data_IF_870559056368
#
_entry.id   IF_870559056368
#
_cell.length_a   1.000
_cell.length_b   1.000
_cell.length_c   1.000
_cell.angle_alpha   90.00
_cell.angle_beta   90.00
_cell.angle_gamma   90.00
#
_symmetry.space_group_name_H-M   'P 1'
#
loop_
_entity.id
_entity.type
_entity.pdbx_description
1 polymer ?
#
# COMPACT_ATOMS: atom_id res chain seq x y z
N UNK A 1 42.62 -49.65 -65.47
CA UNK A 1 41.16 -50.15 -65.90
C UNK A 1 40.80 -49.85 -64.55
N UNK A 2 40.21 -49.44 -63.90
CA UNK A 2 38.68 -49.00 -64.14
C UNK A 2 38.38 -47.73 -63.27
N UNK A 3 37.48 -46.84 -63.71
CA UNK A 3 37.40 -45.56 -63.03
C UNK A 3 35.53 -45.84 -62.89
N UNK A 4 34.72 -45.41 -61.88
CA UNK A 4 33.41 -45.48 -61.48
C UNK A 4 33.14 -44.42 -60.27
N UNK A 5 31.84 -43.82 -60.55
CA UNK A 5 31.41 -42.45 -61.01
C UNK A 5 30.70 -42.03 -59.23
N UNK A 6 29.97 -40.61 -59.20
CA UNK A 6 29.49 -40.09 -58.79
C UNK A 6 28.27 -40.15 -58.09
N UNK A 7 27.65 -39.38 -56.88
CA UNK A 7 26.84 -38.79 -56.41
C UNK A 7 25.43 -39.73 -56.33
N UNK A 8 24.64 -39.46 -55.26
CA UNK A 8 23.20 -40.26 -54.67
C UNK A 8 22.69 -39.32 -53.18
N UNK A 9 22.42 -37.86 -53.01
CA UNK A 9 21.69 -37.06 -51.68
C UNK A 9 20.93 -37.93 -51.55
N UNK A 10 20.45 -38.52 -50.50
CA UNK A 10 18.83 -38.94 -50.34
C UNK A 10 18.45 -37.59 -48.48
N UNK A 11 17.56 -37.05 -49.42
CA UNK A 11 16.76 -35.63 -48.12
C UNK A 11 15.43 -37.32 -47.64
N UNK A 12 15.74 -37.15 -46.52
CA UNK A 12 14.51 -37.66 -45.77
C UNK A 12 13.95 -36.84 -44.33
N UNK A 13 13.21 -36.23 -44.96
CA UNK A 13 11.93 -35.77 -44.40
C UNK A 13 12.06 -35.10 -43.08
N UNK A 14 12.55 -33.95 -43.07
CA UNK A 14 12.00 -32.98 -41.51
C UNK A 14 10.10 -33.23 -41.06
N UNK A 15 10.10 -34.02 -40.18
CA UNK A 15 8.50 -34.37 -40.20
C UNK A 15 8.72 -33.22 -38.82
N UNK A 16 7.43 -32.20 -39.39
CA UNK A 16 6.67 -30.90 -38.88
C UNK A 16 6.06 -31.53 -37.40
N UNK A 17 6.98 -31.16 -36.46
CA UNK A 17 6.17 -31.64 -35.58
C UNK A 17 5.44 -30.37 -34.96
N UNK A 18 4.16 -30.45 -34.72
CA UNK A 18 2.94 -29.63 -34.74
C UNK A 18 3.07 -29.31 -32.93
N UNK A 19 3.33 -27.69 -32.61
CA UNK A 19 3.40 -27.21 -31.67
C UNK A 19 2.22 -28.46 -30.50
N UNK A 20 2.12 -28.78 -29.88
CA UNK A 20 1.79 -29.47 -28.58
C UNK A 20 2.21 -27.96 -27.29
N UNK A 21 1.81 -26.66 -27.61
CA UNK A 21 1.37 -25.88 -26.05
C UNK A 21 -0.08 -26.49 -25.89
N UNK A 22 0.27 -27.22 -24.81
CA UNK A 22 -1.01 -27.53 -23.42
C UNK A 22 -0.71 -26.12 -23.03
N UNK A 23 -2.18 -25.20 -23.10
CA UNK A 23 -1.87 -24.46 -22.00
C UNK A 23 -1.62 -25.16 -20.33
N UNK A 24 -1.17 -25.07 -19.53
CA UNK A 24 -1.37 -25.31 -18.11
C UNK A 24 -2.65 -24.54 -17.43
N UNK A 25 -3.42 -24.57 -18.03
CA UNK A 25 -4.50 -24.18 -17.03
C UNK A 25 -4.93 -25.34 -16.04
N UNK A 26 -3.93 -25.23 -15.01
CA UNK A 26 -4.46 -25.89 -13.56
C UNK A 26 -4.06 -24.65 -12.54
N UNK A 27 -5.19 -23.86 -12.71
CA UNK A 27 -5.54 -23.16 -12.02
C UNK A 27 -6.55 -23.36 -11.16
N UNK A 28 -5.72 -24.01 -10.34
CA UNK A 28 -6.69 -24.80 -9.03
C UNK A 28 -7.57 -23.70 -8.72
N UNK A 29 -8.85 -24.05 -8.45
CA UNK A 29 -9.94 -23.15 -8.07
C UNK A 29 -9.68 -23.17 -6.60
N UNK A 30 -9.21 -22.77 -5.90
CA UNK A 30 -8.80 -22.44 -4.17
C UNK A 30 -10.44 -21.56 -3.83
N UNK A 31 -11.26 -22.70 -3.76
CA UNK A 31 -12.67 -22.47 -3.06
C UNK A 31 -12.28 -22.06 -1.75
N UNK A 32 -12.41 -20.72 -1.60
CA UNK A 32 -12.54 -20.19 0.04
C UNK A 32 -13.50 -20.70 0.58
N UNK A 33 -13.60 -21.74 1.58
CA UNK A 33 -14.66 -21.92 2.09
C UNK A 33 -14.54 -20.82 3.91
N UNK A 34 -15.97 -20.36 3.16
CA UNK A 34 -15.97 -19.32 4.14
C UNK A 34 -16.69 -19.80 5.39
N UNK A 35 -15.83 -20.29 6.34
CA UNK A 35 -16.29 -20.38 7.63
C UNK A 35 -17.63 -19.67 7.66
N UNK A 36 -18.51 -20.49 8.09
CA UNK A 36 -19.73 -19.42 8.63
C UNK A 36 -19.55 -18.96 9.63
N UNK A 37 -19.67 -17.76 10.70
CA UNK A 37 -19.80 -16.93 11.36
C UNK A 37 -20.21 -17.86 12.99
N UNK A 38 -19.58 -18.29 13.36
CA UNK A 38 -19.66 -18.93 14.80
C UNK A 38 -20.71 -17.98 15.44
N UNK A 39 -22.21 -18.72 15.86
CA UNK A 39 -23.35 -17.96 16.35
C UNK A 39 -22.43 -17.56 18.04
N UNK A 40 -23.04 -16.46 18.52
CA UNK A 40 -22.52 -16.24 19.52
C UNK A 40 -22.66 -16.92 20.93
N UNK A 41 -21.62 -17.24 21.84
CA UNK A 41 -22.04 -18.28 22.49
C UNK A 41 -22.71 -17.43 23.35
N UNK A 42 -23.47 -18.75 23.75
CA UNK A 42 -24.27 -18.50 25.00
C UNK A 42 -23.81 -18.21 26.67
N UNK A 43 -24.77 -16.60 26.73
CA UNK A 43 -24.50 -15.54 27.57
C UNK A 43 -23.16 -14.46 27.38
N UNK A 44 -23.13 -14.29 26.07
CA UNK A 44 -21.95 -13.50 25.04
C UNK A 44 -23.02 -11.84 25.70
N UNK A 45 -22.60 -10.91 25.93
CA UNK A 45 -23.00 -9.61 25.86
C UNK A 45 -22.17 -8.41 25.46
N UNK A 46 -23.01 -7.60 24.53
CA UNK A 46 -22.40 -6.15 24.26
C UNK A 46 -22.00 -5.63 25.44
N UNK A 47 -21.28 -4.57 24.27
CA UNK A 47 -20.26 -3.92 25.74
C UNK A 47 -22.22 -2.64 26.32
N UNK A 48 -21.91 -1.98 27.28
CA UNK A 48 -23.08 -0.84 27.66
C UNK A 48 -23.07 -0.32 27.15
N UNK A 49 -23.84 0.56 27.14
CA UNK A 49 -24.80 1.66 26.03
C UNK A 49 -23.17 2.77 25.69
N UNK A 50 -23.16 2.90 26.86
CA UNK A 50 -22.38 4.24 27.67
C UNK A 50 -21.16 4.08 27.03
N UNK A 51 -20.16 2.85 26.30
CA UNK A 51 -18.84 2.94 25.94
C UNK A 51 -19.06 3.08 24.22
N UNK A 52 -20.46 3.33 23.98
CA UNK A 52 -20.62 4.07 22.95
C UNK A 52 -20.88 5.35 22.63
N UNK A 53 -21.61 5.77 23.43
CA UNK A 53 -22.40 7.40 23.44
C UNK A 53 -21.54 8.30 24.08
N UNK A 54 -20.90 7.82 25.25
CA UNK A 54 -20.09 8.48 26.10
C UNK A 54 -19.14 9.51 25.81
N UNK A 55 -19.13 10.57 25.73
CA UNK A 55 -17.97 11.87 25.02
C UNK A 55 -16.80 12.28 26.16
N UNK A 56 -17.30 11.37 27.46
CA UNK A 56 -16.12 11.31 28.25
C UNK A 56 -15.30 10.33 28.18
N UNK A 57 -16.01 9.25 28.04
CA UNK A 57 -15.07 8.40 27.80
C UNK A 57 -14.28 8.23 26.53
N UNK A 58 -15.18 8.32 25.24
CA UNK A 58 -14.24 8.97 23.78
C UNK A 58 -13.20 9.94 24.48
N UNK A 59 -13.34 10.84 25.15
CA UNK A 59 -12.47 11.87 25.36
C UNK A 59 -11.42 11.12 25.62
N UNK A 60 -11.60 10.65 26.70
CA UNK A 60 -10.21 9.30 28.00
C UNK A 60 -9.82 8.09 26.83
N UNK A 61 -10.10 7.90 25.76
CA UNK A 61 -9.97 7.01 24.59
C UNK A 61 -9.42 7.35 23.70
N UNK A 62 -9.39 8.67 23.45
CA UNK A 62 -8.50 9.52 22.11
C UNK A 62 -7.11 9.46 22.96
N UNK A 63 -7.23 10.21 24.08
CA UNK A 63 -5.70 10.48 25.08
C UNK A 63 -5.17 9.38 25.56
N UNK A 64 -5.45 8.80 26.00
CA UNK A 64 -4.80 7.13 26.79
C UNK A 64 -4.71 6.40 25.90
N UNK A 65 -5.60 5.50 24.67
CA UNK A 65 -5.56 4.44 23.91
C UNK A 65 -5.06 5.19 22.70
N UNK A 66 -5.61 5.89 22.10
CA UNK A 66 -5.66 5.94 20.51
C UNK A 66 -4.21 6.98 20.23
N UNK A 67 -3.76 7.88 20.51
CA UNK A 67 -2.84 8.66 20.88
C UNK A 67 -1.41 7.57 20.98
N UNK A 68 -1.57 6.84 21.19
CA UNK A 68 -0.27 5.86 21.46
C UNK A 68 -0.06 4.24 20.39
N UNK A 69 -1.48 4.15 19.47
CA UNK A 69 -1.42 2.87 18.68
C UNK A 69 -1.03 3.27 17.69
N UNK A 70 -0.79 2.46 16.47
CA UNK A 70 -0.58 2.25 15.14
C UNK A 70 -1.83 2.70 14.49
N UNK A 71 -2.10 3.23 13.58
CA UNK A 71 -2.68 3.86 12.49
C UNK A 71 -2.23 3.11 10.95
N UNK A 72 -3.43 2.73 10.27
CA UNK A 72 -2.94 2.56 9.04
C UNK A 72 -3.58 3.77 8.04
N UNK A 73 -2.23 4.37 7.65
CA UNK A 73 -2.30 5.70 6.48
C UNK A 73 -2.46 5.77 5.56
N UNK A 74 -2.05 4.46 4.62
CA UNK A 74 -2.56 4.16 3.54
C UNK A 74 -1.39 3.72 2.73
N UNK A 75 -1.47 3.14 1.66
CA UNK A 75 -0.13 2.60 0.19
C UNK A 75 0.98 2.43 0.44
N UNK A 76 2.31 2.33 0.09
CA UNK A 76 3.65 3.00 -0.12
C UNK A 76 3.11 3.64 -1.84
N UNK A 77 2.23 3.20 -2.35
CA UNK A 77 2.52 3.69 -3.92
C UNK A 77 1.82 4.79 -3.96
N UNK A 78 0.84 5.25 -2.88
CA UNK A 78 0.40 6.58 -3.13
C UNK A 78 1.47 7.63 -3.23
N UNK A 79 2.48 7.57 -2.65
CA UNK A 79 3.77 8.45 -2.77
C UNK A 79 4.47 7.44 -3.22
N UNK A 80 4.96 6.81 -4.57
CA UNK A 80 5.60 6.54 -5.13
C UNK A 80 7.14 7.34 -5.42
N UNK A 81 7.03 8.83 -6.13
CA UNK A 81 8.51 9.09 -6.09
C UNK A 81 8.73 10.09 -5.02
N UNK A 82 9.77 10.41 -4.72
CA UNK A 82 10.36 11.71 -4.16
C UNK A 82 9.80 12.65 -4.17
N UNK A 83 9.10 13.48 -3.29
CA UNK A 83 8.66 14.51 -3.03
C UNK A 83 6.58 14.54 -3.15
N UNK A 84 6.45 13.07 -3.76
CA UNK A 84 4.83 12.38 -3.54
C UNK A 84 4.55 12.80 -2.23
N UNK A 85 3.30 13.21 -1.86
CA UNK A 85 2.69 13.40 -0.70
C UNK A 85 1.23 13.00 -0.74
N UNK A 86 0.44 12.50 0.44
CA UNK A 86 -1.21 12.21 0.66
C UNK A 86 -1.35 12.71 2.18
N UNK A 87 -2.47 13.59 2.27
CA UNK A 87 -2.97 13.66 3.64
C UNK A 87 -3.93 12.43 4.02
N UNK A 88 -3.78 12.53 5.26
CA UNK A 88 -4.73 11.74 6.50
C UNK A 88 -5.40 12.62 7.77
N UNK A 89 -6.23 12.33 7.47
CA UNK A 89 -6.98 12.71 8.98
C UNK A 89 -7.26 11.41 9.74
N UNK A 90 -6.59 11.37 11.00
CA UNK A 90 -6.40 10.38 11.94
C UNK A 90 -6.73 10.58 13.32
N UNK A 91 -7.60 10.40 14.38
CA UNK A 91 -8.11 10.37 15.65
C UNK A 91 -8.40 11.90 15.29
N UNK A 92 -8.73 12.81 14.35
CA UNK A 92 -8.92 14.88 14.35
C UNK A 92 -7.82 15.27 14.00
N UNK A 93 -6.49 14.49 13.81
CA UNK A 93 -5.37 15.04 13.61
C UNK A 93 -5.02 14.83 12.11
N UNK A 94 -4.81 16.13 11.48
CA UNK A 94 -4.18 16.37 9.82
C UNK A 94 -3.14 16.05 10.04
N UNK A 95 -2.25 15.06 8.92
CA UNK A 95 -1.46 13.67 8.58
C UNK A 95 -1.21 14.39 7.54
N UNK A 96 0.22 14.48 7.12
CA UNK A 96 0.80 14.51 5.80
C UNK A 96 2.21 13.43 5.57
N UNK A 97 1.64 12.32 5.02
CA UNK A 97 2.42 11.46 4.19
C UNK A 97 3.67 11.76 2.96
N UNK A 98 4.72 11.98 3.33
CA UNK A 98 5.71 11.75 2.37
C UNK A 98 6.99 10.96 1.64
N UNK A 99 7.30 11.38 0.36
CA UNK A 99 8.25 10.25 0.39
C UNK A 99 9.66 11.49 0.27
N UNK A 100 10.54 11.18 0.90
CA UNK A 100 11.93 12.30 0.47
C UNK A 100 12.80 12.10 -0.44
N UNK A 101 14.01 12.47 -1.05
CA UNK A 101 14.78 12.10 -1.22
C UNK A 101 15.67 11.44 -1.57
N UNK A 102 15.44 10.46 -0.28
CA UNK A 102 16.86 9.44 0.03
C UNK A 102 15.61 8.35 -0.53
N UNK A 103 14.04 8.41 -0.44
CA UNK A 103 12.98 7.38 -1.04
C UNK A 103 12.63 6.52 -0.02
N UNK A 104 12.60 7.44 1.47
CA UNK A 104 11.89 6.84 3.06
C UNK A 104 10.52 7.98 2.56
N UNK A 105 9.57 6.52 3.51
CA UNK A 105 8.67 7.57 3.28
C UNK A 105 8.52 7.84 5.14
N UNK A 106 7.97 9.27 5.38
CA UNK A 106 8.10 9.78 6.36
C UNK A 106 6.35 10.49 6.98
N UNK A 107 6.02 10.51 7.76
CA UNK A 107 4.47 11.36 8.37
C UNK A 107 5.08 12.34 9.59
N UNK A 108 4.37 13.46 8.63
CA UNK A 108 4.25 14.98 10.00
C UNK A 108 2.79 15.46 9.90
N UNK A 109 2.68 16.09 11.37
CA UNK A 109 1.54 16.74 11.70
C UNK A 109 1.43 18.05 10.01
N UNK A 110 0.53 18.17 9.61
CA UNK A 110 0.11 19.24 8.70
C UNK A 110 0.12 20.71 9.00
N UNK A 111 0.96 21.14 9.98
CA UNK A 111 1.17 22.04 10.58
C UNK A 111 2.29 22.94 10.40
N UNK A 112 2.39 24.16 9.79
CA UNK A 112 3.06 24.92 9.81
C UNK A 112 3.39 25.36 11.19
N UNK A 113 4.80 25.03 11.95
CA UNK A 113 5.22 25.54 13.23
C UNK A 113 5.51 26.97 13.17
N UNK A 114 5.23 27.95 11.89
CA UNK A 114 5.28 29.47 12.55
C UNK A 114 4.29 29.85 12.75
N UNK A 115 3.32 29.18 11.99
CA UNK A 115 1.73 30.22 11.73
C UNK A 115 0.91 29.34 11.84
N UNK A 116 0.58 28.17 12.31
CA UNK A 116 -0.17 27.34 12.42
C UNK A 116 -1.20 26.62 11.56
N UNK A 117 -1.02 27.44 10.21
CA UNK A 117 -1.33 27.10 8.46
C UNK A 117 -1.29 25.63 8.52
N UNK A 118 -2.47 25.38 7.58
CA UNK A 118 -2.04 24.00 6.98
C UNK A 118 -1.19 24.12 5.78
N UNK A 119 0.01 22.99 5.84
CA UNK A 119 1.39 22.95 4.69
C UNK A 119 0.57 22.38 3.42
N UNK A 120 -0.24 21.59 3.42
CA UNK A 120 -0.58 21.25 2.20
C UNK A 120 -2.37 21.02 2.30
N UNK A 121 -3.23 21.47 1.60
CA UNK A 121 -4.18 22.31 1.52
C UNK A 121 -4.43 20.90 0.66
N UNK A 122 -4.39 20.01 -0.40
CA UNK A 122 -5.40 19.33 -0.85
C UNK A 122 -4.77 17.91 -0.24
N UNK A 123 -5.39 16.17 -0.87
CA UNK A 123 -5.11 15.46 -0.24
C UNK A 123 -4.39 14.74 -0.98
N UNK A 124 -3.56 15.31 -2.05
CA UNK A 124 -2.55 14.65 -2.40
C UNK A 124 -1.76 15.41 -3.01
N UNK A 125 -0.38 15.08 -3.64
CA UNK A 125 0.48 16.35 -4.43
C UNK A 125 1.78 15.67 -4.60
N UNK A 126 2.59 16.87 -5.62
CA UNK A 126 3.84 16.54 -5.28
C UNK A 126 4.92 18.00 -4.78
N UNK A 127 5.71 17.47 -3.83
CA UNK A 127 6.33 18.99 -3.53
C UNK A 127 7.75 18.75 -3.95
N UNK A 128 8.90 19.93 -4.44
CA UNK A 128 10.00 19.64 -4.39
C UNK A 128 10.83 19.56 -3.00
N UNK A 129 10.89 20.53 -2.26
CA UNK A 129 11.30 20.32 -1.18
C UNK A 129 10.02 20.60 0.13
N UNK A 130 9.68 19.59 1.29
CA UNK A 130 9.05 20.11 2.13
C UNK A 130 10.07 20.60 3.26
N UNK A 131 10.30 21.98 2.91
CA UNK A 131 11.27 22.62 4.12
C UNK A 131 10.41 22.44 5.52
N UNK A 132 11.06 22.32 6.32
CA UNK A 132 10.97 22.75 7.71
C UNK A 132 11.50 23.86 7.96
N UNK A 133 10.71 24.67 8.91
CA UNK A 133 10.58 25.83 9.29
C UNK A 133 12.04 26.64 9.21
N UNK A 134 12.69 26.81 8.56
CA UNK A 134 14.01 27.82 8.40
C UNK A 134 13.35 28.98 9.34
N UNK A 135 14.18 28.54 10.55
CA UNK A 135 14.11 30.05 11.65
C UNK A 135 15.95 30.80 10.47
N UNK A 136 14.95 31.95 10.05
CA UNK A 136 16.36 32.73 9.73
C UNK A 136 16.61 33.34 10.41
N UNK A 137 17.71 33.04 11.76
CA UNK A 137 18.67 33.59 12.24
C UNK A 137 19.43 34.82 11.35
N UNK A 138 18.66 35.86 11.11
CA UNK A 138 19.09 37.15 10.38
C UNK A 138 19.95 37.93 11.41
N UNK A 139 21.40 38.28 10.94
CA UNK A 139 21.89 39.88 11.25
C UNK A 139 22.51 39.62 12.45
#
# INVERSE_FOLDING_TARGET
>A
MSRRPEAGSRRSEVGEKADNHQPSTDMEEQSVVVKPRDVMPEGARTLPARYYTDPALFKAELDGLFGRMWFYAGRSEEATRAGQYFVRELNGHNIVVTRNTTGRVRAFHNICRHRGTRICTEVSGQLSVMRGPTISTGG
#
